data_IF_200377983638
#
_entry.id   IF_200377983638
#
_cell.length_a   1.000
_cell.length_b   1.000
_cell.length_c   1.000
_cell.angle_alpha   90.00
_cell.angle_beta   90.00
_cell.angle_gamma   90.00
#
_symmetry.space_group_name_H-M   'P 1'
#
loop_
_entity.id
_entity.type
_entity.pdbx_description
1 polymer ?
#
# COMPACT_ATOMS: atom_id res chain seq x y z
N UNK A 1 -21.71 11.83 -2.92
CA UNK A 1 -21.27 13.02 -2.95
C UNK A 1 -19.53 12.89 -3.25
N UNK A 2 -18.84 13.97 -3.16
CA UNK A 2 -17.58 13.84 -3.56
C UNK A 2 -16.69 14.39 -2.10
N UNK A 3 -16.01 13.72 -1.73
CA UNK A 3 -15.10 13.79 -0.06
C UNK A 3 -13.88 14.08 -0.45
N UNK A 4 -13.01 15.19 0.27
CA UNK A 4 -11.64 15.37 0.35
C UNK A 4 -11.36 14.80 1.62
N UNK A 5 -10.02 14.32 1.90
CA UNK A 5 -9.40 13.81 3.14
C UNK A 5 -8.00 13.59 3.03
N UNK A 6 -7.30 13.28 4.23
CA UNK A 6 -5.77 13.40 4.21
C UNK A 6 -5.39 11.97 3.46
N UNK A 7 -6.17 11.10 3.27
CA UNK A 7 -6.10 9.73 2.38
C UNK A 7 -6.35 9.57 1.21
N UNK A 8 -7.01 10.69 0.14
CA UNK A 8 -7.71 10.95 -1.00
C UNK A 8 -8.43 11.62 -1.14
N UNK A 9 -8.92 11.46 -2.54
CA UNK A 9 -10.38 11.88 -3.06
C UNK A 9 -11.03 10.56 -2.97
N UNK A 10 -12.78 10.72 -2.76
CA UNK A 10 -13.35 9.72 -3.10
C UNK A 10 -15.09 10.12 -3.33
N UNK A 11 -15.89 9.15 -4.10
CA UNK A 11 -16.77 9.44 -4.40
C UNK A 11 -17.86 8.27 -3.45
N UNK A 12 -18.60 9.01 -2.94
CA UNK A 12 -19.60 8.08 -1.67
C UNK A 12 -20.71 8.63 -2.23
N UNK A 13 -21.65 7.45 -1.77
CA UNK A 13 -22.90 7.04 -1.70
C UNK A 13 -23.61 6.57 -0.75
N UNK A 14 -24.81 7.40 -0.42
CA UNK A 14 -25.41 6.40 0.83
C UNK A 14 -25.95 4.51 0.49
N UNK A 15 -25.24 4.05 1.27
CA UNK A 15 -25.83 2.08 1.68
C UNK A 15 -27.57 2.01 0.75
N UNK A 16 -27.44 1.45 -0.42
CA UNK A 16 -28.69 0.40 0.01
C UNK A 16 -28.99 -0.67 0.97
N UNK A 17 -29.97 -0.48 1.48
CA UNK A 17 -29.72 -1.00 2.95
C UNK A 17 -28.65 -0.93 3.95
N UNK A 18 -28.74 -1.80 5.17
CA UNK A 18 -27.48 -1.62 6.25
C UNK A 18 -26.40 -2.76 6.52
N UNK A 19 -25.34 -2.09 6.30
CA UNK A 19 -23.83 -2.86 6.86
C UNK A 19 -24.39 -3.47 8.08
N UNK A 20 -23.67 -4.87 8.00
CA UNK A 20 -23.67 -5.61 9.55
C UNK A 20 -22.34 -5.19 10.17
N UNK A 21 -22.30 -5.19 11.44
CA UNK A 21 -21.19 -3.94 12.12
C UNK A 21 -20.91 -5.16 13.12
N UNK A 22 -19.48 -5.97 13.74
CA UNK A 22 -19.26 -6.46 14.20
C UNK A 22 -20.05 -5.45 15.72
N UNK A 23 -20.27 -6.65 16.59
CA UNK A 23 -20.35 -5.86 18.34
C UNK A 23 -18.98 -5.16 18.98
N UNK A 24 -17.92 -5.64 18.25
CA UNK A 24 -16.25 -5.17 18.99
C UNK A 24 -16.52 -3.41 17.79
N UNK A 25 -17.29 -2.99 17.03
CA UNK A 25 -17.23 -2.44 15.84
C UNK A 25 -15.82 -1.95 14.85
N UNK A 26 -15.34 -3.39 15.18
CA UNK A 26 -13.95 -3.10 14.36
C UNK A 26 -13.72 -3.36 13.10
N UNK A 27 -14.87 -4.25 12.39
CA UNK A 27 -15.48 -4.35 11.17
C UNK A 27 -16.46 -4.24 10.90
N UNK A 28 -17.06 -4.43 9.62
CA UNK A 28 -18.56 -4.07 9.37
C UNK A 28 -18.54 -4.98 7.41
N UNK A 29 -19.57 -5.48 7.47
CA UNK A 29 -19.64 -6.46 6.14
C UNK A 29 -20.76 -5.69 5.12
N UNK A 30 -20.69 -5.16 3.72
CA UNK A 30 -21.72 -4.37 3.20
C UNK A 30 -21.27 -5.55 1.70
N UNK A 31 -22.73 -5.96 1.08
CA UNK A 31 -22.86 -6.91 -0.18
C UNK A 31 -21.44 -7.55 0.12
N UNK A 32 -21.70 -8.73 0.71
CA UNK A 32 -20.30 -9.40 0.44
C UNK A 32 -18.88 -9.15 0.73
N UNK A 33 -18.62 -7.84 0.76
CA UNK A 33 -17.29 -7.31 1.01
C UNK A 33 -17.14 -7.21 2.57
N UNK A 34 -15.92 -7.46 3.35
CA UNK A 34 -15.67 -7.00 4.80
C UNK A 34 -14.55 -5.80 4.45
N UNK A 35 -15.02 -4.94 5.51
CA UNK A 35 -14.28 -3.70 5.53
C UNK A 35 -13.84 -3.67 7.40
N UNK A 36 -12.45 -3.18 7.54
CA UNK A 36 -11.88 -3.22 8.75
C UNK A 36 -11.68 -1.47 9.27
N UNK A 37 -11.95 -1.24 10.00
CA UNK A 37 -12.39 -0.51 11.18
C UNK A 37 -10.93 0.65 11.07
N UNK A 38 -10.66 1.78 10.29
CA UNK A 38 -9.68 3.34 10.00
C UNK A 38 -9.94 3.82 11.32
N UNK A 39 -10.91 4.55 11.03
CA UNK A 39 -10.80 5.40 12.21
C UNK A 39 -12.41 5.63 13.27
N UNK A 40 -12.31 5.93 14.59
CA UNK A 40 -13.59 6.33 15.48
C UNK A 40 -13.07 7.38 15.82
N UNK A 41 -14.35 8.80 15.70
CA UNK A 41 -13.92 9.87 16.07
C UNK A 41 -15.39 10.42 16.26
N UNK A 42 -15.55 11.75 17.26
CA UNK A 42 -16.98 12.39 17.06
C UNK A 42 -16.50 13.50 16.31
N UNK A 43 -17.81 13.92 15.58
CA UNK A 43 -17.55 14.85 14.52
C UNK A 43 -18.17 16.12 15.86
N UNK A 44 -18.53 17.18 15.45
CA UNK A 44 -19.26 18.15 16.15
C UNK A 44 -19.21 19.31 14.68
N UNK A 45 -20.82 20.00 14.42
CA UNK A 45 -20.68 20.83 13.19
C UNK A 45 -20.76 22.47 13.65
N UNK A 46 -19.57 22.70 13.30
CA UNK A 46 -19.48 23.98 14.03
C UNK A 46 -20.10 25.18 13.40
N UNK A 47 -20.11 25.58 11.96
CA UNK A 47 -20.87 25.92 10.66
C UNK A 47 -21.22 25.18 9.85
N UNK A 48 -22.14 25.87 8.85
CA UNK A 48 -22.99 25.46 7.92
C UNK A 48 -22.31 26.22 6.69
N UNK A 49 -22.21 26.12 5.42
CA UNK A 49 -21.59 26.77 4.07
C UNK A 49 -22.36 25.98 3.33
N UNK A 50 -23.23 26.98 2.33
CA UNK A 50 -24.09 26.29 1.41
C UNK A 50 -25.54 26.11 1.77
N UNK A 51 -25.98 25.21 1.00
CA UNK A 51 -27.68 24.81 1.18
C UNK A 51 -27.87 22.86 1.01
N UNK A 52 -28.46 22.80 2.01
CA UNK A 52 -28.55 20.76 2.20
C UNK A 52 -30.05 21.10 2.59
N UNK A 53 -30.20 19.50 1.62
CA UNK A 53 -32.04 19.08 1.60
C UNK A 53 -32.42 19.01 2.89
N UNK A 54 -31.60 19.18 3.84
CA UNK A 54 -31.56 18.12 5.03
C UNK A 54 -31.44 19.51 5.91
N UNK A 55 -32.46 19.30 7.26
CA UNK A 55 -31.68 20.10 8.23
C UNK A 55 -30.41 19.93 8.69
N UNK A 56 -29.56 20.79 8.89
CA UNK A 56 -28.12 20.68 9.69
C UNK A 56 -28.47 21.54 10.61
N UNK A 57 -27.70 21.09 11.88
CA UNK A 57 -28.06 21.84 13.35
C UNK A 57 -26.38 22.11 13.98
N UNK A 58 -25.55 23.51 14.42
CA UNK A 58 -24.81 23.92 14.56
C UNK A 58 -24.42 23.14 16.35
N UNK A 59 -23.18 22.50 16.47
CA UNK A 59 -23.72 22.06 17.81
C UNK A 59 -23.70 20.54 17.51
N UNK A 60 -24.53 19.89 16.52
CA UNK A 60 -25.10 18.52 15.95
C UNK A 60 -23.63 17.63 16.59
N UNK A 61 -23.49 16.64 17.22
CA UNK A 61 -22.81 15.55 17.63
C UNK A 61 -22.77 14.69 16.61
N UNK A 62 -21.88 13.90 15.95
CA UNK A 62 -22.00 12.28 15.70
C UNK A 62 -20.77 11.81 16.04
N UNK A 63 -21.11 10.30 16.34
CA UNK A 63 -20.06 9.28 16.38
C UNK A 63 -19.29 8.88 15.40
N UNK A 64 -18.64 8.52 14.09
CA UNK A 64 -18.24 8.58 12.72
C UNK A 64 -17.14 7.36 12.94
N UNK A 65 -17.68 6.40 12.10
CA UNK A 65 -16.46 4.87 12.07
C UNK A 65 -16.26 5.18 10.53
N UNK A 66 -15.18 5.03 10.07
CA UNK A 66 -14.40 4.87 8.69
C UNK A 66 -13.80 3.59 8.73
N UNK A 67 -14.06 2.88 7.82
CA UNK A 67 -13.61 1.87 7.45
C UNK A 67 -12.94 1.34 6.44
N UNK A 68 -12.12 0.80 5.83
CA UNK A 68 -11.69 0.44 4.57
C UNK A 68 -11.85 -1.30 4.16
N UNK A 69 -11.61 -1.47 2.88
CA UNK A 69 -11.13 -2.90 2.25
C UNK A 69 -10.09 -2.29 1.01
N UNK A 70 -9.61 -3.48 0.60
CA UNK A 70 -9.03 -3.43 -1.06
C UNK A 70 -10.01 -2.47 -2.24
N UNK A 71 -11.53 -3.22 -1.79
CA UNK A 71 -12.88 -3.12 -2.42
C UNK A 71 -13.52 -1.82 -2.68
N UNK A 72 -12.94 -0.64 -1.50
CA UNK A 72 -13.42 0.57 -1.22
C UNK A 72 -13.42 0.85 0.34
N UNK A 73 -14.33 2.16 0.41
CA UNK A 73 -14.25 2.81 1.82
C UNK A 73 -15.88 2.68 2.01
N UNK A 74 -15.74 2.49 3.80
CA UNK A 74 -17.39 2.07 4.33
C UNK A 74 -17.18 3.41 4.98
N UNK A 75 -18.29 3.99 4.88
CA UNK A 75 -18.44 5.02 6.42
C UNK A 75 -19.90 4.98 7.64
N UNK A 76 -19.96 4.85 8.71
CA UNK A 76 -20.91 5.27 9.73
C UNK A 76 -20.55 6.57 10.22
N UNK A 77 -21.99 7.00 9.96
CA UNK A 77 -22.23 8.26 10.95
C UNK A 77 -23.43 7.97 11.70
N UNK A 78 -23.48 8.25 13.32
CA UNK A 78 -24.00 8.14 14.34
C UNK A 78 -24.64 9.06 14.93
N UNK A 79 -25.69 9.82 15.25
CA UNK A 79 -26.05 10.45 15.87
C UNK A 79 -27.39 10.17 16.85
N UNK A 80 -27.40 10.76 17.56
CA UNK A 80 -28.30 10.52 18.99
C UNK A 80 -29.86 9.35 18.59
N UNK A 81 -30.27 9.84 17.17
CA UNK A 81 -31.38 8.96 16.88
C UNK A 81 -31.37 8.48 15.56
N UNK A 82 -30.11 8.60 14.60
CA UNK A 82 -30.02 7.79 13.33
C UNK A 82 -28.04 7.54 13.05
N UNK A 83 -28.38 6.35 12.47
CA UNK A 83 -27.22 6.13 12.27
C UNK A 83 -27.31 5.98 10.01
N UNK A 84 -26.58 6.59 9.81
CA UNK A 84 -26.09 6.24 8.39
C UNK A 84 -25.04 6.14 7.83
N UNK A 85 -25.14 5.12 6.63
CA UNK A 85 -24.01 4.61 6.16
C UNK A 85 -24.05 4.96 4.50
N UNK A 86 -22.52 5.10 4.33
CA UNK A 86 -22.15 5.52 2.89
C UNK A 86 -21.25 4.51 2.50
N UNK A 87 -20.87 3.89 0.84
CA UNK A 87 -20.07 3.50 0.72
C UNK A 87 -19.23 4.32 -0.41
N UNK A 88 -18.36 4.16 -1.05
CA UNK A 88 -17.47 4.75 -1.98
C UNK A 88 -16.17 4.36 -2.45
N UNK A 89 -15.34 4.80 -3.08
CA UNK A 89 -14.37 4.29 -3.70
C UNK A 89 -13.27 5.91 -4.50
N UNK A 90 -11.99 5.28 -3.93
CA UNK A 90 -11.29 6.19 -4.36
C UNK A 90 -10.97 6.60 -5.49
N UNK A 91 -10.42 8.02 -5.69
CA UNK A 91 -10.59 8.37 -7.24
C UNK A 91 -9.24 9.09 -6.40
N UNK A 92 -8.57 9.44 -8.25
CA UNK A 92 -7.41 10.00 -8.44
C UNK A 92 -7.41 11.22 -8.14
N UNK A 93 -6.85 12.20 -7.83
CA UNK A 93 -6.82 13.76 -8.11
C UNK A 93 -6.80 14.51 -9.24
N UNK A 94 -6.20 13.37 -10.25
CA UNK A 94 -6.09 13.88 -11.61
C UNK A 94 -7.81 14.10 -12.20
N UNK A 95 -8.35 12.78 -12.02
CA UNK A 95 -10.13 12.71 -11.75
C UNK A 95 -10.30 13.63 -11.51
N UNK A 96 -10.56 14.25 -10.66
CA UNK A 96 -10.92 15.31 -9.83
C UNK A 96 -11.13 16.73 -10.79
N UNK A 97 -9.06 16.87 -10.66
CA UNK A 97 -9.06 18.05 -11.41
C UNK A 97 -9.24 18.19 -13.43
N UNK A 98 -9.85 17.29 -13.37
CA UNK A 98 -10.05 17.40 -14.79
C UNK A 98 -11.70 17.44 -15.08
N UNK A 99 -12.52 16.74 -13.75
CA UNK A 99 -14.02 16.98 -13.55
C UNK A 99 -14.29 18.42 -13.65
N UNK A 100 -13.82 19.19 -12.97
CA UNK A 100 -13.65 20.70 -12.47
C UNK A 100 -13.22 21.57 -13.16
N UNK A 101 -12.67 21.17 -14.24
CA UNK A 101 -11.42 22.05 -15.14
C UNK A 101 -10.21 23.06 -14.17
N UNK A 102 -9.37 22.24 -13.37
CA UNK A 102 -9.15 22.74 -12.76
C UNK A 102 -7.27 22.64 -12.39
N UNK A 103 -6.93 22.71 -14.14
CA UNK A 103 -5.61 22.11 -14.09
C UNK A 103 -4.63 23.26 -13.91
N UNK A 104 -4.70 24.57 -13.86
CA UNK A 104 -3.92 24.96 -12.84
C UNK A 104 -3.72 25.18 -11.69
N UNK A 105 -4.99 24.38 -10.71
CA UNK A 105 -4.71 24.03 -9.10
C UNK A 105 -4.33 22.37 -9.33
N UNK A 106 -3.96 21.88 -9.80
CA UNK A 106 -3.64 20.55 -9.58
C UNK A 106 -2.49 20.38 -8.51
N UNK A 107 -1.46 20.55 -8.03
CA UNK A 107 -0.63 20.61 -6.92
C UNK A 107 -1.28 21.68 -5.57
N UNK A 108 -2.86 21.65 -5.65
CA UNK A 108 -3.46 22.08 -4.40
C UNK A 108 -4.46 21.18 -4.28
N UNK A 109 -4.79 20.41 -5.53
CA UNK A 109 -6.06 19.34 -5.55
C UNK A 109 -5.16 17.88 -5.19
N UNK A 110 -4.17 18.13 -5.66
CA UNK A 110 -2.97 16.57 -4.91
C UNK A 110 -3.14 15.88 -3.52
N UNK A 111 -3.81 15.03 -3.71
CA UNK A 111 -3.71 14.35 -2.46
C UNK A 111 -2.92 12.73 -1.99
N UNK A 112 -3.15 11.71 -1.60
CA UNK A 112 -2.80 10.43 -1.90
C UNK A 112 -3.54 9.42 -2.41
N UNK A 113 -3.22 9.84 -3.35
CA UNK A 113 -3.49 9.08 -4.49
C UNK A 113 -3.85 7.53 -4.72
N UNK A 114 -4.90 7.04 -5.22
CA UNK A 114 -5.25 5.80 -4.60
C UNK A 114 -3.66 5.06 -6.17
N UNK A 115 -3.02 4.10 -5.62
CA UNK A 115 -1.71 3.81 -6.24
C UNK A 115 -2.27 3.15 -7.47
N UNK A 116 -1.87 3.08 -8.65
CA UNK A 116 -1.99 2.24 -9.97
C UNK A 116 -2.60 1.08 -9.21
N UNK A 117 -4.00 0.00 -9.66
CA UNK A 117 -4.31 -0.90 -9.40
C UNK A 117 -3.65 -2.09 -10.15
N UNK A 118 -2.76 -2.69 -9.82
CA UNK A 118 -1.43 -3.16 -9.82
C UNK A 118 -2.32 -4.55 -9.08
N UNK A 119 -3.84 -5.05 -10.28
CA UNK A 119 -4.06 -6.24 -9.88
C UNK A 119 -2.80 -6.86 -10.13
N UNK A 120 -1.90 -7.91 -9.13
CA UNK A 120 -0.82 -8.37 -9.23
C UNK A 120 -1.27 -9.29 -10.35
N UNK A 121 -0.37 -8.76 -11.43
CA UNK A 121 -0.49 -9.31 -12.83
C UNK A 121 0.34 -10.90 -12.06
N UNK A 122 -0.24 -11.96 -11.50
CA UNK A 122 0.63 -13.10 -11.10
C UNK A 122 1.51 -13.75 -12.36
N UNK A 123 3.01 -13.43 -11.57
CA UNK A 123 3.83 -13.52 -12.29
C UNK A 123 4.20 -14.46 -13.73
N UNK A 124 3.54 -13.27 -14.89
CA UNK A 124 3.49 -14.36 -15.92
C UNK A 124 4.17 -15.58 -15.96
N UNK A 125 3.90 -16.16 -16.85
CA UNK A 125 5.14 -17.55 -17.51
C UNK A 125 6.00 -16.81 -18.30
N UNK A 126 5.93 -15.54 -18.85
CA UNK A 126 7.08 -15.39 -19.24
C UNK A 126 7.95 -14.86 -18.42
N UNK A 127 7.77 -13.70 -17.25
CA UNK A 127 8.66 -13.33 -16.10
C UNK A 127 9.13 -14.96 -15.77
N UNK A 128 8.42 -15.80 -15.22
CA UNK A 128 9.40 -17.15 -14.62
C UNK A 128 10.44 -17.56 -15.77
N UNK A 129 9.69 -17.89 -16.78
CA UNK A 129 10.66 -18.23 -18.18
C UNK A 129 11.90 -17.46 -18.40
N UNK A 130 11.80 -16.19 -18.28
CA UNK A 130 13.19 -15.13 -18.42
C UNK A 130 13.64 -15.17 -17.21
N UNK A 131 13.31 -15.37 -16.07
CA UNK A 131 14.38 -15.34 -14.72
C UNK A 131 14.88 -16.90 -14.98
N UNK A 132 14.33 -17.50 -15.25
CA UNK A 132 14.66 -19.07 -15.26
C UNK A 132 15.79 -19.25 -16.45
N UNK A 133 15.66 -18.51 -18.15
CA UNK A 133 16.76 -18.59 -18.36
C UNK A 133 17.93 -17.75 -18.16
N UNK A 134 17.74 -16.63 -17.52
CA UNK A 134 18.74 -15.65 -16.69
C UNK A 134 19.51 -16.47 -15.99
N UNK A 135 19.22 -17.27 -14.95
CA UNK A 135 19.92 -18.28 -14.13
C UNK A 135 20.48 -19.39 -14.96
N UNK A 136 19.68 -20.13 -15.85
CA UNK A 136 20.54 -21.27 -16.52
C UNK A 136 22.18 -20.48 -17.04
N UNK A 137 22.22 -19.42 -18.21
CA UNK A 137 22.90 -18.60 -18.61
C UNK A 137 23.67 -17.79 -17.59
N UNK A 138 23.44 -17.93 -16.32
CA UNK A 138 24.65 -17.69 -15.03
C UNK A 138 25.21 -18.46 -14.63
N UNK A 139 24.38 -19.80 -14.37
CA UNK A 139 25.07 -20.88 -14.18
C UNK A 139 26.02 -21.97 -15.54
N UNK A 140 25.26 -21.02 -16.46
CA UNK A 140 26.71 -21.73 -17.75
C UNK A 140 27.89 -20.70 -17.97
N UNK A 141 28.07 -19.20 -17.37
CA UNK A 141 29.16 -18.78 -17.55
C UNK A 141 29.56 -18.83 -15.96
N UNK A 142 29.13 -19.76 -15.04
CA UNK A 142 29.65 -19.68 -14.00
C UNK A 142 30.41 -21.06 -13.69
N UNK A 143 30.17 -21.56 -14.91
CA UNK A 143 30.33 -23.33 -14.97
C UNK A 143 31.62 -23.38 -15.63
N UNK A 144 31.49 -22.29 -16.94
CA UNK A 144 32.97 -21.87 -17.93
C UNK A 144 34.10 -21.64 -17.01
N UNK A 145 33.84 -20.62 -15.74
CA UNK A 145 34.71 -20.14 -14.96
C UNK A 145 35.39 -21.41 -13.92
N UNK A 146 35.08 -22.93 -14.59
CA UNK A 146 35.76 -24.08 -13.52
C UNK A 146 36.62 -24.30 -14.48
N UNK A 147 36.87 -24.60 -15.79
CA UNK A 147 37.60 -25.18 -16.24
C UNK A 147 38.83 -24.09 -17.32
N UNK A 148 39.97 -24.49 -16.89
CA UNK A 148 41.20 -24.66 -17.85
C UNK A 148 42.61 -23.61 -17.19
N UNK A 149 43.67 -24.94 -16.78
CA UNK A 149 44.81 -24.64 -16.88
C UNK A 149 45.51 -23.44 -17.48
N UNK A 150 46.93 -22.85 -16.71
CA UNK A 150 47.47 -21.91 -17.54
C UNK A 150 48.65 -21.57 -16.44
N UNK A 151 49.96 -22.31 -16.61
CA UNK A 151 51.05 -21.66 -16.08
C UNK A 151 51.63 -20.53 -15.53
N UNK A 152 52.72 -20.52 -14.28
CA UNK A 152 52.82 -19.49 -13.83
C UNK A 152 54.13 -19.81 -12.57
N UNK A 153 55.22 -19.69 -13.70
CA UNK A 153 56.51 -20.11 -13.07
C UNK A 153 56.87 -18.70 -12.41
N UNK A 154 57.40 -18.64 -11.09
CA UNK A 154 57.96 -17.27 -10.72
C UNK A 154 59.08 -17.99 -9.49
N UNK A 155 60.16 -17.46 -10.12
CA UNK A 155 61.39 -17.65 -9.81
C UNK A 155 61.81 -16.69 -9.13
N UNK A 156 62.80 -16.59 -7.24
CA UNK A 156 63.02 -15.47 -6.55
C UNK A 156 62.69 -15.18 -5.12
N UNK A 157 63.50 -15.77 -4.52
CA UNK A 157 64.97 -15.96 -4.03
C UNK A 157 65.38 -15.35 -2.82
N UNK A 158 66.60 -16.18 -2.43
CA UNK A 158 66.63 -15.12 -0.61
C UNK A 158 66.47 -15.75 0.75
N UNK A 159 67.73 -16.89 1.01
CA UNK A 159 68.05 -17.30 1.96
C UNK A 159 68.12 -16.55 3.24
N UNK A 160 67.76 -16.85 4.18
CA UNK A 160 68.45 -16.83 5.34
C UNK A 160 68.60 -18.39 6.59
N UNK A 161 69.41 -18.14 7.58
CA UNK A 161 69.66 -18.91 8.63
C UNK A 161 69.48 -20.60 9.04
N UNK A 162 70.42 -21.18 9.21
CA UNK A 162 70.62 -22.69 9.96
C UNK A 162 70.71 -22.50 11.55
N UNK A 163 70.35 -23.65 12.27
CA UNK A 163 71.33 -24.19 13.48
C UNK A 163 70.86 -25.71 13.71
N UNK A 164 71.69 -26.40 14.26
CA UNK A 164 71.51 -27.82 14.66
C UNK A 164 71.61 -27.60 16.24
N UNK A 165 71.02 -28.19 17.15
CA UNK A 165 71.48 -28.85 18.32
C UNK A 165 70.04 -29.48 18.80
N UNK A 166 70.78 -30.84 19.21
CA UNK A 166 70.18 -31.41 20.49
C UNK A 166 68.93 -32.39 20.34
N UNK A 167 68.38 -33.80 20.86
CA UNK A 167 69.08 -34.15 21.44
C UNK A 167 68.51 -35.56 21.91
N UNK A 168 68.81 -36.49 22.14
CA UNK A 168 67.78 -38.13 22.54
C UNK A 168 67.63 -38.07 24.29
N UNK A 169 66.84 -39.12 24.54
CA UNK A 169 66.28 -39.58 25.99
C UNK A 169 65.21 -39.29 25.64
N UNK A 170 64.19 -40.20 26.08
CA UNK A 170 63.97 -41.70 27.04
C UNK A 170 62.91 -42.96 26.20
#
# INVERSE_FOLDING_TARGET
FLVDSEEGWSMVRPTTGAPQMTANGRSATYLGTKYDLKYHYEAETTYVLGEFYWQVTRGQKTSNRDFASAKGLLSMEQSANEVTWSAGDKLASDTVVKAFKLEDKKDVLQRDDPGPFVAAKGVGCGTIILIAVVILILLIILSDCSGSSGSGYRSSGGSFGGYSSGGSHK
#
